data_IF_137667279487
#
_entry.id   IF_137667279487
#
_cell.length_a   1.000
_cell.length_b   1.000
_cell.length_c   1.000
_cell.angle_alpha   90.00
_cell.angle_beta   90.00
_cell.angle_gamma   90.00
#
_symmetry.space_group_name_H-M   'P 1'
#
loop_
_entity.id
_entity.type
_entity.pdbx_description
1 polymer ?
#
# COMPACT_ATOMS: atom_id res chain seq x y z
N UNK A 1 42.44 9.76 10.62
CA UNK A 1 41.22 9.40 9.52
C UNK A 1 40.42 10.10 10.04
N UNK A 2 39.40 10.51 9.44
CA UNK A 2 38.36 11.83 9.53
C UNK A 2 37.58 11.76 10.67
N UNK A 3 37.32 10.57 10.97
CA UNK A 3 36.96 10.68 12.12
C UNK A 3 37.38 10.80 13.79
N UNK A 4 38.58 10.85 13.79
CA UNK A 4 39.14 11.49 14.73
C UNK A 4 39.25 12.87 14.85
N UNK A 5 38.70 13.82 14.22
CA UNK A 5 38.72 15.54 13.83
C UNK A 5 37.56 15.95 14.92
N UNK A 6 37.86 16.24 15.37
CA UNK A 6 36.58 17.26 16.53
C UNK A 6 35.33 17.61 15.72
N UNK A 7 35.52 18.40 14.46
CA UNK A 7 35.22 18.99 13.86
C UNK A 7 34.21 18.27 12.77
N UNK A 8 34.76 17.07 12.53
CA UNK A 8 33.55 15.81 11.84
C UNK A 8 32.48 15.36 12.99
N UNK A 9 32.75 15.34 14.04
CA UNK A 9 31.27 15.10 15.34
C UNK A 9 30.09 15.99 15.03
N UNK A 10 30.76 17.33 15.18
CA UNK A 10 30.04 18.43 15.17
C UNK A 10 29.41 18.78 14.14
N UNK A 11 29.90 18.63 12.95
CA UNK A 11 28.92 18.33 11.58
C UNK A 11 27.72 17.87 11.76
N UNK A 12 28.21 16.05 11.97
CA UNK A 12 27.32 15.26 11.97
C UNK A 12 26.06 15.66 12.78
N UNK A 13 26.68 16.32 14.23
CA UNK A 13 25.32 16.50 14.73
C UNK A 13 24.60 17.93 14.48
N UNK A 14 25.13 19.25 14.13
CA UNK A 14 24.84 19.78 13.09
C UNK A 14 23.62 19.36 11.89
N UNK A 15 24.12 18.54 11.25
CA UNK A 15 23.75 17.60 10.37
C UNK A 15 21.73 16.75 10.85
N UNK A 16 22.47 16.32 11.70
CA UNK A 16 21.51 15.63 12.56
C UNK A 16 20.25 16.83 13.35
N UNK A 17 20.99 17.85 13.57
CA UNK A 17 19.80 18.56 14.29
C UNK A 17 18.80 19.40 13.22
N UNK A 18 19.23 19.46 11.73
CA UNK A 18 19.11 20.16 10.55
C UNK A 18 17.83 19.25 10.50
N UNK A 19 18.32 17.91 10.08
CA UNK A 19 17.32 16.68 9.64
C UNK A 19 16.25 16.61 10.96
N UNK A 20 16.59 17.10 11.70
CA UNK A 20 15.47 17.00 12.98
C UNK A 20 14.29 17.96 12.55
N UNK A 21 14.56 18.95 12.24
CA UNK A 21 14.17 20.59 12.14
C UNK A 21 13.29 20.22 11.08
N UNK A 22 13.61 20.27 10.09
CA UNK A 22 13.25 19.46 8.54
C UNK A 22 12.28 18.66 8.70
N UNK A 23 12.24 17.54 9.23
CA UNK A 23 11.43 16.68 9.22
C UNK A 23 10.16 17.25 10.19
N UNK A 24 10.20 17.90 10.93
CA UNK A 24 9.48 19.24 11.95
C UNK A 24 8.86 19.70 10.93
N UNK A 25 8.68 20.63 9.81
CA UNK A 25 8.15 21.75 9.12
C UNK A 25 7.16 20.75 9.09
N UNK A 26 5.99 21.83 8.97
CA UNK A 26 4.50 21.49 8.58
C UNK A 26 4.37 20.33 7.26
N UNK A 27 4.89 21.46 6.30
CA UNK A 27 4.49 20.95 4.93
C UNK A 27 5.15 19.28 4.64
N UNK A 28 6.54 19.21 5.01
CA UNK A 28 7.17 17.81 5.01
C UNK A 28 5.94 16.57 6.11
N UNK A 29 5.27 17.41 7.30
CA UNK A 29 4.38 16.82 8.06
C UNK A 29 3.43 16.48 6.85
N UNK A 30 2.50 17.20 6.49
CA UNK A 30 1.90 16.95 5.73
C UNK A 30 1.61 16.46 4.38
N UNK A 31 2.84 16.10 3.69
CA UNK A 31 3.30 15.13 2.49
C UNK A 31 3.10 13.77 3.41
N UNK A 32 3.85 13.51 4.38
CA UNK A 32 3.93 12.39 5.47
C UNK A 32 2.17 11.86 5.55
N UNK A 33 1.70 12.37 6.19
CA UNK A 33 0.38 12.07 6.79
C UNK A 33 -0.13 12.08 5.06
N UNK A 34 0.25 12.65 4.05
CA UNK A 34 -0.82 12.02 2.88
C UNK A 34 -0.48 10.17 2.41
N UNK A 35 1.06 10.31 2.57
CA UNK A 35 1.36 9.13 2.18
C UNK A 35 1.04 7.64 3.24
N UNK A 36 1.12 8.37 4.59
CA UNK A 36 0.68 7.38 5.27
C UNK A 36 -0.94 6.70 5.28
N UNK A 37 -1.65 8.06 5.11
CA UNK A 37 -2.79 7.76 4.41
C UNK A 37 -3.28 6.59 3.16
N UNK A 38 -2.41 6.92 2.30
CA UNK A 38 -2.54 5.87 0.97
C UNK A 38 -1.86 4.68 1.52
N UNK A 39 -1.16 3.92 2.20
CA UNK A 39 -0.43 3.11 3.25
C UNK A 39 -1.58 2.49 3.83
N UNK A 40 -1.79 2.92 4.31
CA UNK A 40 -3.76 2.61 5.10
C UNK A 40 -4.62 1.88 4.63
N UNK A 41 -4.93 3.36 3.73
CA UNK A 41 -5.93 2.40 2.13
C UNK A 41 -5.46 1.21 1.56
N UNK A 42 -4.04 0.93 1.26
CA UNK A 42 -3.66 -0.18 0.61
C UNK A 42 -4.01 -1.42 1.70
N UNK A 43 -3.90 -1.17 3.14
CA UNK A 43 -4.30 -1.89 4.27
C UNK A 43 -5.13 -2.64 4.26
N UNK A 44 -5.91 -1.78 4.18
CA UNK A 44 -7.35 -1.76 4.21
C UNK A 44 -7.95 -2.36 3.09
N UNK A 45 -7.70 -1.96 1.58
CA UNK A 45 -7.88 -3.05 0.75
C UNK A 45 -7.37 -4.51 0.88
N UNK A 46 -5.86 -4.60 1.38
CA UNK A 46 -5.86 -6.25 1.58
C UNK A 46 -6.35 -7.08 2.10
N UNK A 47 -6.93 -6.75 3.41
CA UNK A 47 -7.61 -7.07 4.68
C UNK A 47 -8.68 -7.62 4.14
N UNK A 48 -10.11 -6.54 3.24
CA UNK A 48 -10.70 -6.55 2.66
C UNK A 48 -10.76 -8.38 1.65
N UNK A 49 -9.86 -8.01 0.58
CA UNK A 49 -9.51 -8.80 0.11
C UNK A 49 -9.25 -10.12 0.78
N UNK A 50 -8.49 -10.49 1.56
CA UNK A 50 -8.17 -11.68 2.42
C UNK A 50 -9.40 -11.96 2.73
N UNK A 51 -9.84 -11.19 3.54
CA UNK A 51 -11.33 -11.61 3.97
C UNK A 51 -12.20 -12.16 3.16
N UNK A 52 -12.70 -11.58 1.92
CA UNK A 52 -13.04 -11.89 1.26
C UNK A 52 -12.92 -13.60 0.07
N UNK A 53 -11.82 -13.99 0.36
CA UNK A 53 -11.07 -14.88 -0.40
C UNK A 53 -11.30 -16.13 0.93
N UNK A 54 -11.07 -15.67 2.60
CA UNK A 54 -11.28 -16.37 2.99
C UNK A 54 -12.35 -17.24 3.60
N UNK A 55 -13.12 -16.12 3.27
CA UNK A 55 -14.95 -16.24 3.63
C UNK A 55 -15.51 -17.75 2.32
N UNK A 56 -14.70 -17.28 0.72
CA UNK A 56 -14.79 -18.50 0.15
C UNK A 56 -14.49 -19.26 0.55
N UNK A 57 -13.29 -19.55 0.80
CA UNK A 57 -12.36 -21.20 0.78
C UNK A 57 -13.09 -21.20 2.05
N UNK A 58 -13.56 -21.43 3.26
CA UNK A 58 -14.70 -21.48 4.24
C UNK A 58 -16.11 -22.25 3.98
N UNK A 59 -16.37 -21.60 2.78
CA UNK A 59 -18.07 -21.52 2.72
C UNK A 59 -18.49 -23.61 2.41
N UNK A 60 -19.24 -23.46 3.44
CA UNK A 60 -20.01 -25.19 3.51
C UNK A 60 -20.02 -25.93 2.30
N UNK A 61 -20.15 -25.01 1.67
CA UNK A 61 -20.63 -25.11 -0.19
C UNK A 61 -19.71 -25.49 -0.97
N UNK A 62 -18.12 -25.45 -0.38
CA UNK A 62 -17.28 -25.58 -1.05
C UNK A 62 -16.86 -26.83 -1.76
N UNK A 63 -17.21 -27.16 -3.29
CA UNK A 63 -16.80 -28.18 -4.32
C UNK A 63 -15.18 -28.04 -4.57
N UNK A 64 -14.72 -29.11 -5.61
CA UNK A 64 -14.26 -29.23 -5.99
C UNK A 64 -13.70 -27.26 -7.44
N UNK A 65 -15.26 -27.25 -8.09
CA UNK A 65 -15.45 -26.71 -9.07
C UNK A 65 -15.25 -24.93 -8.78
N UNK A 66 -15.67 -24.96 -7.77
CA UNK A 66 -15.75 -23.58 -6.45
C UNK A 66 -14.13 -23.77 -6.17
N UNK A 67 -13.44 -24.42 -5.56
CA UNK A 67 -11.85 -24.42 -5.27
C UNK A 67 -11.13 -24.24 -6.79
N UNK A 68 -11.41 -24.75 -7.95
CA UNK A 68 -10.63 -24.04 -8.76
C UNK A 68 -10.20 -22.83 -9.18
N UNK A 69 -12.03 -22.54 -9.50
CA UNK A 69 -12.45 -20.90 -9.64
C UNK A 69 -12.06 -19.79 -8.98
N UNK A 70 -12.16 -20.46 -7.39
CA UNK A 70 -11.17 -19.15 -6.15
C UNK A 70 -9.74 -19.37 -6.75
N UNK A 71 -9.11 -20.56 -6.76
CA UNK A 71 -7.58 -20.05 -6.85
C UNK A 71 -7.25 -19.60 -8.12
N UNK A 72 -7.91 -19.63 -9.25
CA UNK A 72 -7.63 -18.73 -10.24
C UNK A 72 -6.83 -17.41 -10.20
N UNK A 73 -7.92 -16.90 -9.20
CA UNK A 73 -7.70 -15.58 -8.78
C UNK A 73 -7.45 -15.46 -7.66
N UNK A 74 -7.09 -15.99 -6.77
CA UNK A 74 -6.46 -16.30 -5.63
C UNK A 74 -4.74 -15.85 -5.23
N UNK A 75 -4.44 -16.61 -6.42
CA UNK A 75 -2.90 -16.64 -6.69
C UNK A 75 -1.81 -17.42 -5.41
N UNK A 76 -2.51 -18.61 -5.03
CA UNK A 76 -1.45 -18.89 -3.84
C UNK A 76 -0.36 -19.87 -4.41
N UNK A 77 0.71 -19.63 -4.09
CA UNK A 77 1.47 -20.56 -4.50
C UNK A 77 2.27 -21.45 -2.86
N UNK A 78 2.49 -22.84 -3.24
CA UNK A 78 3.42 -23.53 -2.54
C UNK A 78 3.72 -24.79 -3.19
N UNK A 79 4.73 -25.06 -2.23
CA UNK A 79 5.61 -26.65 -2.66
C UNK A 79 5.03 -27.54 -2.33
N UNK A 80 4.96 -28.60 -2.94
CA UNK A 80 3.97 -29.75 -2.98
C UNK A 80 5.10 -31.47 -3.09
N UNK A 81 5.90 -31.52 -1.81
CA UNK A 81 6.89 -32.49 -1.94
C UNK A 81 5.63 -34.44 -1.98
N UNK A 82 6.41 -34.42 -2.58
CA UNK A 82 6.55 -35.81 -2.90
C UNK A 82 5.93 -37.17 -1.01
N UNK A 83 6.53 -36.48 -0.47
CA UNK A 83 6.39 -36.78 0.80
C UNK A 83 5.27 -36.44 1.48
N UNK A 84 4.92 -35.31 1.59
CA UNK A 84 3.69 -34.72 2.10
C UNK A 84 2.40 -34.85 0.75
N UNK A 85 2.50 -35.06 0.27
CA UNK A 85 1.25 -35.31 -1.02
C UNK A 85 2.07 -36.10 -2.59
N UNK A 86 1.71 -37.65 -1.36
CA UNK A 86 2.32 -38.49 -2.25
C UNK A 86 1.21 -38.99 -3.55
N UNK A 87 1.88 -38.98 -4.61
CA UNK A 87 0.99 -39.08 -5.94
C UNK A 87 1.60 -40.32 -7.08
N UNK A 88 0.63 -40.68 -7.88
CA UNK A 88 1.08 -41.62 -8.57
C UNK A 88 2.19 -41.43 -9.22
N UNK A 89 2.75 -42.18 -10.32
CA UNK A 89 4.00 -41.93 -11.47
C UNK A 89 3.56 -41.38 -11.97
N UNK A 90 2.15 -41.54 -12.95
CA UNK A 90 1.80 -40.96 -13.74
C UNK A 90 1.55 -39.54 -14.18
N UNK A 91 1.00 -38.53 -12.63
CA UNK A 91 1.26 -37.25 -12.67
C UNK A 91 2.41 -36.84 -12.53
N UNK A 92 2.60 -35.36 -13.03
CA UNK A 92 4.12 -34.48 -12.62
C UNK A 92 4.45 -34.95 -11.00
N UNK A 93 5.67 -35.11 -11.07
CA UNK A 93 6.78 -35.98 -9.90
C UNK A 93 7.10 -34.36 -9.50
N UNK A 94 6.76 -33.01 -9.87
CA UNK A 94 7.63 -31.54 -9.40
C UNK A 94 7.07 -31.25 -8.24
N UNK A 95 8.33 -31.01 -7.64
CA UNK A 95 8.09 -30.39 -6.30
C UNK A 95 8.49 -29.09 -5.99
N UNK A 96 8.71 -28.27 -6.73
CA UNK A 96 9.27 -27.21 -7.11
C UNK A 96 7.47 -25.88 -6.66
N UNK A 97 7.82 -25.16 -6.67
CA UNK A 97 6.58 -23.75 -6.52
C UNK A 97 5.57 -24.14 -7.38
N UNK A 98 4.57 -24.54 -6.90
CA UNK A 98 3.43 -24.53 -7.94
C UNK A 98 2.05 -23.96 -7.01
N UNK A 99 1.28 -23.30 -8.16
CA UNK A 99 -0.08 -22.64 -7.44
C UNK A 99 -1.49 -23.46 -7.19
N UNK A 100 -1.73 -23.14 -6.13
CA UNK A 100 -3.37 -23.99 -5.91
C UNK A 100 -4.16 -24.85 -7.13
N UNK A 101 -4.08 -23.60 -7.75
CA UNK A 101 -4.92 -23.94 -9.01
C UNK A 101 -4.19 -25.48 -9.79
N UNK A 102 -3.15 -25.13 -10.29
CA UNK A 102 -2.39 -25.91 -10.97
C UNK A 102 -2.09 -27.14 -10.02
N UNK A 103 -2.21 -27.03 -8.74
CA UNK A 103 -2.37 -28.36 -7.87
C UNK A 103 -3.73 -29.17 -7.79
N UNK A 104 -4.76 -28.51 -7.88
CA UNK A 104 -6.14 -29.10 -8.14
C UNK A 104 -6.30 -29.15 -9.87
N UNK A 105 -5.58 -29.18 -10.64
CA UNK A 105 -5.92 -29.52 -11.84
C UNK A 105 -5.22 -30.33 -12.40
N UNK A 106 -4.70 -30.44 -11.78
CA UNK A 106 -3.03 -32.16 -11.76
C UNK A 106 -3.76 -33.28 -10.73
N UNK A 107 -4.95 -33.10 -10.53
CA UNK A 107 -5.06 -33.62 -9.04
C UNK A 107 -4.38 -34.17 -8.23
N UNK A 108 -3.04 -33.04 -7.50
CA UNK A 108 -2.33 -33.31 -6.85
C UNK A 108 -2.75 -32.93 -5.11
N UNK A 109 -3.09 -32.36 -4.85
CA UNK A 109 -5.09 -31.93 -3.68
C UNK A 109 -5.93 -32.36 -3.60
N UNK A 110 -7.07 -32.42 -2.68
CA UNK A 110 -8.12 -32.26 -2.66
C UNK A 110 -7.97 -30.65 -2.76
N UNK A 111 -10.02 -30.65 -2.70
CA UNK A 111 -10.23 -28.96 -2.28
C UNK A 111 -10.29 -28.63 -1.10
N UNK A 112 -10.32 -29.76 -0.06
CA UNK A 112 -10.55 -29.69 1.64
C UNK A 112 -8.61 -29.14 1.56
N UNK A 113 -7.64 -29.88 1.08
CA UNK A 113 -6.24 -29.61 1.06
C UNK A 113 -6.38 -28.51 0.76
N UNK A 114 -7.08 -27.77 -0.58
CA UNK A 114 -6.52 -26.39 -0.85
C UNK A 114 -7.15 -25.47 0.36
N UNK A 115 -8.16 -25.90 0.54
CA UNK A 115 -8.52 -24.53 1.87
C UNK A 115 -8.07 -24.79 3.24
N UNK A 116 -7.21 -25.87 3.40
CA UNK A 116 -6.84 -26.38 4.64
C UNK A 116 -5.20 -25.19 4.50
N UNK A 117 -4.81 -24.38 3.38
CA UNK A 117 -3.45 -24.31 2.95
C UNK A 117 -3.81 -22.46 2.66
N UNK A 118 -5.23 -22.35 1.99
CA UNK A 118 -5.02 -21.23 1.58
C UNK A 118 -6.27 -20.24 3.02
N UNK A 119 -7.05 -20.92 3.85
CA UNK A 119 -7.27 -20.15 5.16
C UNK A 119 -6.30 -19.79 5.43
N UNK A 120 -5.49 -20.57 6.30
CA UNK A 120 -4.50 -19.91 7.30
C UNK A 120 -3.55 -18.95 6.30
N UNK A 121 -3.39 -18.89 5.32
CA UNK A 121 -2.27 -18.16 4.24
C UNK A 121 -3.31 -16.58 4.50
N UNK A 122 -4.50 -16.53 4.22
CA UNK A 122 -5.69 -15.21 4.21
C UNK A 122 -5.09 -14.96 5.44
N UNK A 123 -5.35 -15.48 6.91
CA UNK A 123 -5.17 -14.91 8.01
C UNK A 123 -4.11 -14.62 8.72
N UNK A 124 -2.89 -15.13 8.36
CA UNK A 124 -1.63 -14.80 8.57
C UNK A 124 -2.04 -13.32 7.81
N UNK A 125 -2.39 -12.83 6.52
CA UNK A 125 -1.97 -11.81 5.52
C UNK A 125 -3.26 -10.95 6.61
N UNK A 126 -4.35 -11.04 6.79
CA UNK A 126 -5.48 -10.26 7.67
C UNK A 126 -4.20 -9.82 8.75
N UNK A 127 -3.57 -10.66 10.07
CA UNK A 127 -2.84 -10.25 10.79
C UNK A 127 -1.74 -9.50 10.85
N UNK A 128 -1.16 -9.89 9.17
CA UNK A 128 -0.27 -8.78 9.35
C UNK A 128 -0.89 -7.55 9.08
N UNK A 129 -1.67 -7.47 8.17
CA UNK A 129 -2.17 -6.09 7.54
C UNK A 129 -2.75 -5.52 8.45
N UNK A 130 -3.47 -6.09 9.71
CA UNK A 130 -3.84 -5.25 10.97
C UNK A 130 -3.24 -4.68 11.79
N UNK A 131 -2.18 -5.49 12.01
CA UNK A 131 -0.83 -4.81 12.43
C UNK A 131 -0.28 -3.44 12.00
N UNK A 132 -0.02 -3.42 10.53
CA UNK A 132 0.05 -2.41 9.88
C UNK A 132 -1.05 -1.08 9.72
N UNK A 133 -2.12 -1.66 9.77
CA UNK A 133 -3.26 -0.37 9.89
C UNK A 133 -3.75 -0.38 11.23
N UNK A 134 -3.28 -0.74 12.15
CA UNK A 134 -2.45 -0.07 13.84
C UNK A 134 -1.95 0.68 13.88
N UNK A 135 -0.56 0.20 13.10
CA UNK A 135 0.36 1.39 13.32
C UNK A 135 0.37 3.15 12.41
N UNK A 136 -0.09 2.11 11.28
CA UNK A 136 -0.96 3.62 10.57
C UNK A 136 -2.10 4.61 11.01
N UNK A 137 -2.68 3.84 11.72
CA UNK A 137 -3.93 5.07 12.36
C UNK A 137 -2.84 5.65 13.79
N UNK A 138 -1.86 4.87 14.38
CA UNK A 138 -1.23 5.47 15.78
C UNK A 138 -0.13 6.72 14.96
N UNK A 139 0.28 6.22 13.98
CA UNK A 139 1.13 7.11 13.40
C UNK A 139 0.18 8.48 12.88
N UNK A 140 -0.87 8.55 12.40
CA UNK A 140 -1.62 9.86 11.52
C UNK A 140 -2.09 10.02 12.71
N UNK A 141 -2.40 9.54 13.70
CA UNK A 141 -3.09 10.70 15.29
C UNK A 141 -1.50 11.14 15.45
N UNK A 142 -0.41 10.60 15.39
CA UNK A 142 0.94 11.85 16.13
C UNK A 142 0.98 12.76 15.28
N UNK A 143 1.31 12.71 13.71
CA UNK A 143 1.60 13.36 12.85
C UNK A 143 0.51 14.53 12.78
N UNK A 144 -1.28 14.44 13.14
CA UNK A 144 -2.19 15.38 12.81
C UNK A 144 -1.61 16.02 14.27
N UNK A 145 -1.87 15.74 15.55
CA UNK A 145 -1.51 16.48 16.52
C UNK A 145 -0.29 17.34 16.36
N UNK A 146 0.26 16.74 16.18
CA UNK A 146 1.82 17.69 16.51
C UNK A 146 2.08 18.80 14.57
N UNK A 147 0.92 18.56 14.14
CA UNK A 147 0.97 19.41 13.01
C UNK A 147 -0.37 20.44 13.38
N UNK A 148 -1.15 20.43 14.44
CA UNK A 148 -1.76 21.26 15.22
C UNK A 148 -1.45 22.21 15.90
N UNK A 149 -0.43 21.54 16.78
CA UNK A 149 0.72 22.38 17.48
C UNK A 149 1.20 23.17 16.96
N UNK A 150 1.88 22.71 15.54
CA UNK A 150 2.58 23.80 14.50
C UNK A 150 2.00 24.94 14.04
N UNK A 151 0.91 25.36 14.33
CA UNK A 151 -0.45 26.44 13.57
C UNK A 151 -1.08 25.62 12.54
N UNK A 152 -0.75 24.13 12.06
CA UNK A 152 -1.40 23.67 10.58
C UNK A 152 -0.61 23.64 9.64
N UNK A 153 -1.09 23.26 8.39
CA UNK A 153 -0.41 24.26 7.05
C UNK A 153 -1.36 24.83 7.04
N UNK A 154 -0.68 26.27 6.55
CA UNK A 154 -1.77 27.45 5.86
C UNK A 154 -1.76 26.55 4.44
N UNK A 155 -2.87 26.26 4.39
CA UNK A 155 -3.26 25.97 3.10
C UNK A 155 -3.59 27.48 2.64
N UNK A 156 -3.20 28.36 1.69
CA UNK A 156 -3.79 29.35 1.15
C UNK A 156 -5.14 29.51 0.65
N UNK A 157 -5.71 29.96 1.51
CA UNK A 157 -6.95 30.20 1.10
C UNK A 157 -7.37 30.77 0.08
N UNK A 158 -6.42 31.54 -0.51
CA UNK A 158 -6.93 32.28 -1.46
C UNK A 158 -6.76 31.33 -2.73
N UNK A 159 -9.11 30.78 -2.92
CA UNK A 159 -9.02 30.22 -3.44
C UNK A 159 -9.32 30.92 -4.99
N UNK A 160 -8.75 29.82 -5.85
CA UNK A 160 -8.30 30.89 -7.34
C UNK A 160 -9.73 31.09 -7.90
N UNK A 161 -9.98 32.56 -8.26
CA UNK A 161 -11.37 33.06 -9.16
C UNK A 161 -10.67 33.12 -10.79
N UNK A 162 -11.46 33.23 -11.35
CA UNK A 162 -11.99 33.63 -13.01
C UNK A 162 -11.41 35.15 -12.85
N UNK A 163 -10.19 35.61 -12.92
CA UNK A 163 -9.89 36.62 -13.13
C UNK A 163 -8.12 37.08 -12.20
N UNK A 164 -8.67 35.99 -11.78
CA UNK A 164 -7.23 36.08 -10.77
C UNK A 164 -6.24 35.67 -11.25
N UNK A 165 -5.06 35.94 -10.92
CA UNK A 165 -3.38 35.54 -11.60
C UNK A 165 -2.18 34.35 -10.56
N UNK A 166 -2.32 33.44 -11.40
CA UNK A 166 -1.52 32.66 -11.16
C UNK A 166 0.01 32.58 -12.04
N UNK A 167 1.31 32.31 -10.96
CA UNK A 167 2.93 32.44 -11.63
C UNK A 167 2.94 31.01 -12.26
N UNK A 168 3.18 30.39 -13.32
CA UNK A 168 3.38 28.97 -14.05
C UNK A 168 4.65 29.55 -15.08
N UNK A 169 5.44 28.43 -14.81
CA UNK A 169 6.71 28.41 -15.46
C UNK A 169 7.60 29.74 -15.54
N UNK A 170 7.60 30.70 -14.20
CA UNK A 170 7.59 31.80 -14.53
C UNK A 170 7.25 33.16 -15.26
N UNK A 171 6.00 33.13 -16.07
CA UNK A 171 5.06 33.43 -16.49
C UNK A 171 4.06 33.96 -15.56
N UNK A 172 3.43 34.93 -15.41
CA UNK A 172 1.95 35.48 -14.73
C UNK A 172 0.57 35.62 -15.83
N UNK A 173 0.31 34.33 -15.25
CA UNK A 173 -1.28 34.11 -16.55
C UNK A 173 -2.31 34.25 -15.86
N UNK A 174 -3.33 34.71 -16.16
CA UNK A 174 -4.88 35.03 -16.39
C UNK A 174 -5.66 33.91 -15.93
N UNK A 175 -6.16 34.05 -14.71
CA UNK A 175 -7.65 32.84 -14.60
C UNK A 175 -8.68 32.65 -15.44
N UNK A 176 -8.63 32.30 -16.77
CA UNK A 176 -9.83 32.42 -17.59
C UNK A 176 -11.33 31.89 -16.95
N UNK A 177 -11.31 30.46 -16.48
CA UNK A 177 -12.13 29.58 -16.43
C UNK A 177 -11.37 28.01 -14.97
N UNK A 178 -12.59 28.42 -14.03
CA UNK A 178 -11.81 26.81 -13.33
C UNK A 178 -13.12 26.32 -13.21
N UNK A 179 -12.32 24.88 -13.71
CA UNK A 179 -13.00 23.45 -13.89
C UNK A 179 -13.41 22.72 -12.39
N UNK A 180 -14.50 22.82 -11.89
CA UNK A 180 -14.73 22.44 -9.92
C UNK A 180 -15.21 20.35 -10.15
N UNK A 181 -15.17 19.88 -11.43
CA UNK A 181 -15.77 18.46 -11.86
C UNK A 181 -14.37 17.70 -12.02
N UNK A 182 -12.97 18.71 -12.80
CA UNK A 182 -11.43 18.03 -12.98
C UNK A 182 -10.77 19.25 -12.30
N UNK A 183 -9.78 18.82 -12.07
CA UNK A 183 -8.26 19.73 -11.72
C UNK A 183 -7.96 20.40 -12.72
N UNK A 184 -8.57 21.47 -13.75
CA UNK A 184 -7.73 21.61 -14.81
C UNK A 184 -8.26 23.04 -14.96
N UNK A 185 -7.31 24.17 -14.59
CA UNK A 185 -7.50 25.67 -14.75
C UNK A 185 -7.41 26.23 -16.52
N UNK A 186 -8.02 26.57 -16.99
CA UNK A 186 -7.43 27.18 -17.90
C UNK A 186 -7.03 29.11 -17.93
N UNK A 187 -6.11 28.98 -18.59
CA UNK A 187 -5.25 30.25 -18.43
C UNK A 187 -5.19 31.24 -19.75
N UNK A 188 -5.12 32.63 -19.58
CA UNK A 188 -4.48 33.23 -20.92
C UNK A 188 -2.70 32.78 -20.87
N UNK A 189 -2.76 31.98 -22.24
CA UNK A 189 -1.43 31.84 -22.93
C UNK A 189 -1.96 30.81 -23.56
N UNK A 190 -1.74 30.78 -25.15
CA UNK A 190 -1.31 29.80 -26.41
C UNK A 190 -0.34 28.55 -25.68
N UNK A 191 -0.94 27.26 -25.30
CA UNK A 191 -0.47 26.26 -25.01
C UNK A 191 0.47 26.08 -26.14
N UNK A 192 1.69 26.29 -26.22
CA UNK A 192 2.72 25.42 -27.10
C UNK A 192 3.09 24.47 -26.67
#
# INVERSE_FOLDING_TARGET
>A
MLFERAEYWEERAHASLRLAKYKERPDVRYRRIRKIEADKRKAERNIAQAQKYLTMWRAQTLDLKMARLISNYDHIYTCFTLEKYPRPPEKSQYEGQMSLHSALENEIITFEQARDIAAPYHERTIRHQQRWLNHYQNRLAYERAMLDESGGVVTRTQDFEPGGQVQSRGEWLTIIRINKSAPIIVLTGLFI
#
